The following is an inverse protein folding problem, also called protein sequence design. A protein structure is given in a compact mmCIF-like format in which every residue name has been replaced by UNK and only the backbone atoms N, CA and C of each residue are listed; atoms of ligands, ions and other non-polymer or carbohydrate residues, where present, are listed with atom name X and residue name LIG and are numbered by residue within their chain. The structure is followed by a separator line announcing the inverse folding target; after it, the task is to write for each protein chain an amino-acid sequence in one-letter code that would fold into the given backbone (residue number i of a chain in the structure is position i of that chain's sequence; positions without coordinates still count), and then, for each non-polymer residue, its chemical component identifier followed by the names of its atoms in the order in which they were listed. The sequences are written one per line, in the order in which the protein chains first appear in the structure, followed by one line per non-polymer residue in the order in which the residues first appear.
data_IF_835819732202
#
_entry.id   IF_835819732202
#
_cell.length_a   1.000
_cell.length_b   1.000
_cell.length_c   1.000
_cell.angle_alpha   90.00
_cell.angle_beta   90.00
_cell.angle_gamma   90.00
#
_symmetry.space_group_name_H-M   'P 1'
#
loop_
_entity.id
_entity.type
_entity.pdbx_description
1 polymer ?
#
# COMPACT_ATOMS: atom_id res chain seq x y z
N UNK A 1 -17.67 -49.46 46.21
CA UNK A 1 -16.71 -49.20 45.67
C UNK A 1 -16.52 -49.24 44.17
N UNK A 2 -17.38 -48.27 43.55
CA UNK A 2 -16.91 -47.79 42.26
C UNK A 2 -17.36 -46.65 41.71
N UNK A 3 -18.35 -45.54 42.70
CA UNK A 3 -18.38 -43.88 42.69
C UNK A 3 -17.28 -43.22 42.91
N UNK A 4 -16.21 -43.75 42.88
CA UNK A 4 -14.85 -43.05 43.28
C UNK A 4 -13.64 -42.71 42.54
N UNK A 5 -13.63 -43.42 41.69
CA UNK A 5 -12.90 -42.99 40.15
C UNK A 5 -13.25 -42.75 39.14
N UNK A 6 -14.37 -42.04 39.27
CA UNK A 6 -15.31 -41.12 37.58
C UNK A 6 -14.97 -40.02 38.21
N UNK A 7 -14.48 -39.56 39.72
CA UNK A 7 -14.64 -38.03 39.77
C UNK A 7 -13.11 -37.47 39.14
N UNK A 8 -12.14 -38.28 39.61
CA UNK A 8 -10.63 -37.80 38.93
C UNK A 8 -11.04 -37.90 37.85
N UNK A 9 -11.13 -38.33 36.92
CA UNK A 9 -11.03 -38.28 35.41
C UNK A 9 -11.69 -36.80 34.55
N UNK A 10 -12.60 -36.64 35.19
CA UNK A 10 -13.41 -34.73 34.82
C UNK A 10 -12.20 -33.79 35.15
N UNK A 11 -11.51 -34.21 36.13
CA UNK A 11 -10.95 -32.66 36.69
C UNK A 11 -8.95 -32.85 35.74
N UNK A 12 -8.83 -34.01 35.37
CA UNK A 12 -7.89 -33.85 34.58
C UNK A 12 -7.93 -33.22 33.34
N UNK A 13 -8.93 -32.98 33.17
CA UNK A 13 -9.52 -32.30 31.47
C UNK A 13 -9.60 -31.12 31.41
N UNK A 14 -9.58 -30.56 32.36
CA UNK A 14 -10.26 -28.84 33.01
C UNK A 14 -9.15 -28.11 33.35
N UNK A 15 -7.79 -28.44 33.40
CA UNK A 15 -6.37 -27.69 33.46
C UNK A 15 -5.51 -27.86 32.62
N UNK A 16 -5.60 -28.09 30.93
CA UNK A 16 -5.00 -27.96 30.10
C UNK A 16 -5.28 -26.67 28.86
N UNK A 17 -6.34 -26.31 29.77
CA UNK A 17 -6.88 -25.46 28.87
C UNK A 17 -6.77 -23.81 29.30
N UNK A 18 -5.90 -23.68 30.19
CA UNK A 18 -5.23 -22.11 30.38
C UNK A 18 -4.68 -21.89 30.57
N UNK A 19 -3.69 -22.19 29.44
CA UNK A 19 -2.02 -21.18 29.31
C UNK A 19 -1.32 -20.97 28.18
N UNK A 20 -2.54 -21.19 26.83
CA UNK A 20 -2.48 -20.53 25.78
C UNK A 20 -3.17 -19.22 25.65
N UNK A 21 -2.65 -18.48 26.97
CA UNK A 21 -2.49 -16.84 26.36
C UNK A 21 -1.40 -16.74 25.97
N UNK A 22 -0.95 -16.43 25.23
CA UNK A 22 0.07 -15.58 24.60
C UNK A 22 0.33 -14.39 25.50
N UNK A 23 0.80 -14.35 26.50
CA UNK A 23 1.42 -13.75 27.16
C UNK A 23 2.28 -13.03 25.83
N UNK A 24 2.83 -12.14 25.31
CA UNK A 24 3.44 -11.70 24.31
C UNK A 24 4.53 -11.09 25.59
N UNK A 25 5.41 -12.18 25.57
CA UNK A 25 6.52 -11.54 26.39
C UNK A 25 6.95 -10.32 25.40
N UNK A 26 7.24 -9.45 26.50
CA UNK A 26 8.60 -7.93 25.91
C UNK A 26 10.00 -8.92 25.71
N UNK A 27 10.04 -9.09 24.14
CA UNK A 27 11.01 -9.09 23.25
C UNK A 27 11.50 -8.14 23.53
N UNK A 28 12.53 -8.04 25.08
CA UNK A 28 13.52 -6.95 24.87
C UNK A 28 14.06 -6.42 23.73
N UNK A 29 13.87 -5.45 23.48
CA UNK A 29 13.80 -4.73 22.04
C UNK A 29 15.91 -4.40 22.21
N UNK A 30 16.08 -5.65 21.66
CA UNK A 30 17.37 -5.97 21.08
C UNK A 30 17.46 -4.74 20.19
N UNK A 31 18.18 -3.95 20.34
CA UNK A 31 18.69 -2.65 19.15
C UNK A 31 19.08 -3.81 18.04
N UNK A 32 18.32 -4.13 17.40
CA UNK A 32 18.68 -5.46 16.02
C UNK A 32 19.45 -4.46 15.31
N UNK A 33 20.81 -5.13 14.99
CA UNK A 33 21.52 -5.13 14.00
C UNK A 33 20.84 -4.44 12.73
N UNK A 34 20.44 -3.51 12.28
CA UNK A 34 19.89 -2.73 11.28
C UNK A 34 20.74 -3.80 9.96
N UNK A 35 20.27 -4.86 9.44
CA UNK A 35 20.76 -5.34 8.90
C UNK A 35 20.88 -4.53 7.43
N UNK A 36 22.17 -5.02 6.69
CA UNK A 36 22.86 -4.08 5.69
C UNK A 36 21.97 -4.26 4.55
N UNK A 37 21.23 -3.02 4.26
CA UNK A 37 20.37 -2.56 3.03
C UNK A 37 21.89 -2.09 2.10
N UNK A 38 22.11 -2.79 1.23
CA UNK A 38 22.72 -1.90 0.26
C UNK A 38 21.88 -1.21 -1.10
N UNK A 39 22.93 -0.43 -1.85
CA UNK A 39 21.97 -0.10 -3.15
C UNK A 39 22.89 -0.34 -4.24
N UNK A 40 22.12 -1.01 -5.09
CA UNK A 40 22.90 -1.49 -6.22
C UNK A 40 21.91 -1.05 -8.10
N UNK A 41 23.07 -0.18 -8.32
CA UNK A 41 22.29 0.35 -9.13
C UNK A 41 21.09 1.49 -8.95
N UNK A 42 21.42 1.75 -8.48
CA UNK A 42 19.83 2.58 -7.62
C UNK A 42 19.14 1.64 -7.78
N UNK A 43 18.83 0.52 -7.41
CA UNK A 43 18.00 -0.50 -6.73
C UNK A 43 18.18 -0.73 -5.19
N UNK A 44 17.04 -0.89 -3.94
CA UNK A 44 17.98 -1.36 -2.68
C UNK A 44 17.89 -2.85 -2.49
N UNK A 45 18.63 -3.60 -1.75
CA UNK A 45 18.97 -4.59 -1.66
C UNK A 45 18.84 -5.02 -0.77
N UNK A 46 17.91 -5.92 -0.29
CA UNK A 46 17.61 -6.86 1.12
C UNK A 46 17.94 -7.84 0.90
N UNK A 47 19.39 -8.34 1.48
CA UNK A 47 20.34 -9.50 2.12
C UNK A 47 19.15 -10.80 1.98
N UNK A 48 18.23 -10.75 2.67
CA UNK A 48 17.10 -11.62 3.57
C UNK A 48 15.65 -11.21 3.49
N UNK A 49 14.62 -12.04 3.38
CA UNK A 49 13.24 -12.05 3.42
C UNK A 49 13.15 -10.98 4.70
N UNK A 50 13.30 -11.65 5.73
CA UNK A 50 13.06 -11.15 7.31
C UNK A 50 13.71 -9.23 7.47
N UNK A 51 14.31 -9.23 6.56
CA UNK A 51 15.36 -7.81 6.29
C UNK A 51 14.39 -6.93 6.37
N UNK A 52 13.49 -7.21 4.52
CA UNK A 52 13.20 -6.98 4.31
C UNK A 52 11.38 -6.03 4.71
N UNK A 53 11.09 -7.30 5.62
CA UNK A 53 9.60 -7.36 6.67
C UNK A 53 10.15 -6.39 7.37
N UNK A 54 11.17 -6.68 8.13
CA UNK A 54 11.51 -5.96 9.34
C UNK A 54 11.37 -4.22 9.21
N UNK A 55 11.94 -4.02 7.65
CA UNK A 55 11.95 -2.91 7.17
C UNK A 55 10.48 -2.31 7.07
N UNK A 56 9.77 -2.94 6.32
CA UNK A 56 8.62 -2.37 6.19
C UNK A 56 7.81 -1.87 7.41
N UNK A 57 7.99 -2.87 8.45
CA UNK A 57 7.61 -2.85 9.55
C UNK A 57 8.12 -1.32 10.63
N UNK A 58 9.33 -1.51 10.42
CA UNK A 58 10.10 -0.21 10.86
C UNK A 58 9.49 0.94 10.69
N UNK A 59 9.29 1.22 8.82
CA UNK A 59 8.67 2.60 7.74
C UNK A 59 7.15 2.44 8.57
N UNK A 60 6.72 1.29 8.63
CA UNK A 60 5.00 1.07 8.99
C UNK A 60 4.90 2.21 10.57
N UNK A 61 5.76 2.17 11.23
CA UNK A 61 5.62 2.77 12.70
C UNK A 61 6.11 4.12 12.86
N UNK A 62 6.80 4.43 11.38
CA UNK A 62 7.73 5.42 11.42
C UNK A 62 7.35 6.39 10.33
N UNK A 63 5.69 6.61 9.35
CA UNK A 63 5.54 7.03 8.65
C UNK A 63 5.62 8.67 8.09
N UNK A 64 6.34 9.27 9.51
CA UNK A 64 6.41 10.33 9.45
C UNK A 64 7.81 10.65 8.93
N UNK A 65 8.58 9.51 9.29
CA UNK A 65 10.07 9.76 9.18
C UNK A 65 10.52 8.98 7.38
N UNK A 66 9.55 8.59 6.62
CA UNK A 66 9.44 8.60 5.30
C UNK A 66 11.41 8.99 4.10
N UNK A 67 11.08 10.66 4.41
CA UNK A 67 12.07 11.45 3.76
C UNK A 67 13.54 11.04 4.41
N UNK A 68 13.40 11.13 5.76
CA UNK A 68 14.51 11.24 6.08
C UNK A 68 15.26 9.18 5.78
N UNK A 69 14.31 8.54 6.04
CA UNK A 69 14.95 7.06 5.82
C UNK A 69 15.53 7.11 4.38
N UNK A 70 15.02 7.26 3.32
CA UNK A 70 15.34 7.21 2.04
C UNK A 70 16.43 8.51 1.67
N UNK A 71 16.74 9.15 2.55
CA UNK A 71 17.91 10.13 2.42
C UNK A 71 19.28 9.44 3.19
N UNK A 72 19.18 8.28 3.28
CA UNK A 72 20.51 7.45 4.07
C UNK A 72 21.17 6.81 2.98
N UNK A 73 20.21 6.73 1.30
CA UNK A 73 20.44 6.34 0.44
C UNK A 73 20.88 7.12 -0.56
N UNK A 74 22.15 7.47 -0.88
CA UNK A 74 22.71 8.81 -1.62
C UNK A 74 21.94 8.60 -3.78
N UNK A 75 21.88 7.46 -3.64
CA UNK A 75 21.94 7.36 -4.94
C UNK A 75 20.89 6.54 -5.67
N UNK A 76 19.97 6.32 -4.17
CA UNK A 76 18.79 5.58 -5.03
C UNK A 76 17.56 6.75 -4.94
N UNK A 77 16.72 6.70 -5.69
CA UNK A 77 15.14 7.46 -5.95
C UNK A 77 14.47 6.62 -5.18
N UNK A 78 13.11 6.66 -4.95
CA UNK A 78 11.92 6.12 -4.79
C UNK A 78 11.00 6.41 -5.28
N UNK A 79 10.08 5.10 -5.73
CA UNK A 79 8.77 5.45 -6.85
C UNK A 79 7.78 6.49 -6.03
N UNK A 80 7.76 6.29 -4.67
CA UNK A 80 7.26 8.00 -4.01
C UNK A 80 7.68 8.94 -4.34
N UNK A 81 8.80 9.18 -4.26
CA UNK A 81 9.85 10.21 -4.40
C UNK A 81 9.68 10.80 -5.61
N UNK A 82 10.55 9.80 -6.34
CA UNK A 82 10.40 10.16 -8.58
C UNK A 82 8.73 10.51 -8.73
N UNK A 83 7.50 9.71 -8.68
CA UNK A 83 5.89 10.56 -8.45
C UNK A 83 5.81 12.15 -8.08
N UNK A 84 5.85 12.12 -6.76
CA UNK A 84 6.55 13.68 -6.15
C UNK A 84 6.94 15.01 -7.11
N UNK A 85 7.76 14.28 -7.61
CA UNK A 85 8.56 14.98 -8.49
C UNK A 85 7.73 15.57 -10.18
N UNK A 86 7.10 14.74 -10.67
CA UNK A 86 6.52 14.54 -11.96
C UNK A 86 5.95 16.47 -11.81
N UNK A 87 6.35 17.21 -12.62
CA UNK A 87 5.93 18.41 -13.21
C UNK A 87 4.60 18.76 -13.08
N UNK A 88 4.17 19.80 -13.21
CA UNK A 88 2.39 20.33 -13.64
C UNK A 88 3.14 20.09 -15.13
N UNK A 89 3.81 20.64 -16.35
CA UNK A 89 4.08 20.65 -17.60
C UNK A 89 4.14 18.79 -17.71
N UNK A 90 4.86 18.06 -17.27
CA UNK A 90 4.34 16.60 -17.17
C UNK A 90 3.11 15.99 -17.30
N UNK A 91 2.40 16.36 -16.55
CA UNK A 91 0.89 16.12 -16.16
C UNK A 91 -0.07 16.96 -17.19
N UNK A 92 0.11 18.25 -17.69
CA UNK A 92 -0.31 18.64 -18.78
C UNK A 92 -0.52 17.96 -20.00
N UNK A 93 1.19 17.52 -20.37
CA UNK A 93 1.66 16.60 -21.21
C UNK A 93 0.73 15.33 -21.30
N UNK A 94 1.09 14.52 -20.34
CA UNK A 94 0.29 13.43 -20.56
C UNK A 94 -1.38 13.44 -20.46
N UNK A 95 -1.95 14.32 -19.66
CA UNK A 95 -3.45 14.80 -20.02
C UNK A 95 -3.59 15.12 -21.78
N UNK A 96 -3.03 15.86 -22.51
CA UNK A 96 -2.86 16.20 -23.95
C UNK A 96 -2.98 15.15 -24.69
N UNK A 97 -2.05 14.51 -24.33
CA UNK A 97 -1.57 12.85 -24.94
C UNK A 97 -2.47 12.20 -24.98
N UNK A 98 -3.58 11.79 -23.63
CA UNK A 98 -3.97 10.83 -22.95
C UNK A 98 -3.10 9.36 -22.73
N UNK A 99 -1.70 9.69 -22.26
CA UNK A 99 -0.92 8.80 -22.50
C UNK A 99 0.21 9.16 -21.70
N UNK A 100 0.79 8.17 -20.49
CA UNK A 100 2.03 8.08 -19.43
C UNK A 100 2.98 7.49 -19.86
N UNK A 101 2.97 7.66 -21.83
CA UNK A 101 4.58 7.55 -22.08
C UNK A 101 5.90 8.58 -21.37
N UNK A 102 6.86 7.90 -21.27
CA UNK A 102 8.32 8.10 -20.65
C UNK A 102 7.55 8.35 -18.76
N UNK A 103 6.84 8.05 -18.39
CA UNK A 103 6.30 7.80 -16.78
C UNK A 103 5.67 6.48 -16.53
N UNK A 104 6.13 5.31 -17.62
CA UNK A 104 5.10 3.99 -17.45
C UNK A 104 5.25 3.18 -16.26
N UNK A 105 6.72 3.69 -15.80
CA UNK A 105 7.54 3.03 -13.96
C UNK A 105 6.34 3.71 -13.30
N UNK A 106 6.19 4.69 -13.17
CA UNK A 106 5.46 5.74 -11.90
C UNK A 106 4.34 5.96 -11.54
N UNK A 107 3.43 5.65 -12.79
CA UNK A 107 2.68 6.13 -13.39
C UNK A 107 1.33 5.57 -13.87
N UNK A 108 0.14 5.37 -13.78
CA UNK A 108 -0.64 4.82 -14.43
C UNK A 108 -2.10 5.62 -14.13
N UNK A 109 -2.86 5.19 -15.06
CA UNK A 109 -4.29 6.17 -15.06
C UNK A 109 -5.56 4.90 -14.93
N UNK A 110 -6.64 5.32 -14.51
CA UNK A 110 -7.34 4.69 -13.75
C UNK A 110 -8.66 5.60 -13.65
N UNK A 111 -10.24 4.97 -14.33
CA UNK A 111 -10.73 5.54 -14.89
C UNK A 111 -11.72 4.89 -13.76
N UNK A 112 -12.60 5.89 -12.85
CA UNK A 112 -13.40 6.14 -12.19
C UNK A 112 -14.84 7.36 -12.54
N UNK A 113 -16.12 7.05 -12.22
CA UNK A 113 -17.15 7.59 -12.52
C UNK A 113 -16.71 8.47 -13.92
N UNK A 114 -16.18 8.37 -15.31
CA UNK A 114 -15.74 8.97 -16.05
C UNK A 114 -14.88 10.16 -16.20
N UNK A 115 -14.15 9.94 -15.09
CA UNK A 115 -12.98 10.81 -14.34
C UNK A 115 -12.04 10.10 -14.89
N UNK A 116 -10.24 10.61 -15.25
CA UNK A 116 -9.45 10.00 -14.73
C UNK A 116 -8.70 10.51 -13.98
N UNK A 117 -8.08 9.59 -12.92
CA UNK A 117 -7.12 9.79 -11.85
C UNK A 117 -6.12 8.98 -12.34
N UNK A 118 -4.75 10.13 -12.38
CA UNK A 118 -3.44 9.33 -12.25
C UNK A 118 -2.75 8.97 -10.62
N UNK A 119 -2.41 7.97 -10.82
CA UNK A 119 -2.09 6.83 -9.56
C UNK A 119 -0.32 6.42 -10.08
N UNK A 120 0.27 6.30 -8.73
CA UNK A 120 1.10 5.73 -8.57
C UNK A 120 0.99 3.76 -8.77
N UNK A 121 1.98 3.53 -9.58
CA UNK A 121 2.02 1.61 -9.70
C UNK A 121 1.96 1.36 -8.24
N UNK A 122 2.60 1.79 -7.10
CA UNK A 122 2.29 1.39 -6.01
C UNK A 122 1.59 2.52 -4.89
N UNK A 123 0.53 1.81 -4.68
CA UNK A 123 -0.29 2.60 -4.36
C UNK A 123 0.15 2.93 -2.39
N UNK A 124 0.92 1.75 -1.91
CA UNK A 124 0.98 2.03 -0.68
C UNK A 124 2.77 2.41 -0.54
N UNK A 125 2.52 3.80 0.04
CA UNK A 125 3.24 4.60 0.35
C UNK A 125 4.59 3.92 0.97
N UNK A 126 4.85 2.96 2.28
CA UNK A 126 5.86 2.65 2.64
C UNK A 126 6.64 1.81 1.17
N UNK A 127 5.86 0.84 0.97
CA UNK A 127 6.45 -0.24 -0.01
C UNK A 127 7.06 0.72 -1.63
N UNK A 128 6.42 1.92 -1.83
CA UNK A 128 6.36 2.58 -2.84
C UNK A 128 7.77 3.68 -2.54
N UNK A 129 7.83 3.81 -1.22
CA UNK A 129 9.79 4.16 -0.36
C UNK A 129 10.82 3.39 -0.61
N UNK A 130 10.38 1.77 -0.61
CA UNK A 130 11.56 0.96 -0.97
C UNK A 130 11.89 0.97 -1.97
N UNK A 131 10.78 0.51 -3.00
CA UNK A 131 11.21 0.33 -4.64
C UNK A 131 11.38 1.92 -5.06
N UNK A 132 12.13 1.07 -6.44
CA UNK A 132 13.32 2.71 -7.16
C UNK A 132 11.74 2.90 -7.72
N UNK A 133 12.40 4.00 -8.61
CA UNK A 133 11.77 5.26 -9.68
C UNK A 133 11.60 4.07 -10.95
N UNK A 134 12.32 2.69 -11.05
CA UNK A 134 11.62 2.00 -11.94
C UNK A 134 10.67 0.97 -11.46
N UNK A 135 10.34 0.81 -10.64
CA UNK A 135 9.89 -0.09 -10.04
C UNK A 135 10.52 -1.50 -9.05
N UNK A 136 11.51 -1.18 -9.41
CA UNK A 136 12.85 -2.38 -9.16
C UNK A 136 13.15 -2.50 -7.25
N UNK A 137 12.73 -3.94 -7.01
CA UNK A 137 14.05 -3.85 -5.44
C UNK A 137 14.07 -5.50 -5.36
N UNK A 138 15.46 -5.74 -4.93
CA UNK A 138 16.12 -6.91 -4.73
C UNK A 138 16.03 -7.20 -3.40
N UNK A 139 15.16 -8.87 -3.25
CA UNK A 139 15.44 -9.48 -1.67
C UNK A 139 15.62 -10.91 -2.11
N UNK A 140 16.86 -11.21 -1.41
CA UNK A 140 17.64 -12.76 -0.86
C UNK A 140 18.42 -12.70 -2.93
N UNK A 141 17.27 -13.98 -2.94
CA UNK A 141 17.86 -14.46 -4.60
C UNK A 141 17.42 -13.43 -5.67
N UNK A 142 16.32 -12.88 -5.67
CA UNK A 142 15.37 -12.81 -6.22
C UNK A 142 15.39 -11.09 -6.46
N UNK A 143 15.23 -10.77 -8.03
CA UNK A 143 14.89 -9.11 -7.88
C UNK A 143 13.22 -8.88 -8.69
N UNK A 144 12.42 -8.23 -8.44
CA UNK A 144 11.07 -7.98 -8.51
C UNK A 144 11.01 -6.09 -9.08
N UNK A 145 10.02 -6.67 -10.04
CA UNK A 145 9.17 -5.55 -10.93
C UNK A 145 7.89 -5.44 -10.64
N UNK A 146 7.42 -4.21 -10.07
CA UNK A 146 6.29 -3.90 -9.45
C UNK A 146 5.84 -2.97 -10.70
N UNK A 147 4.30 -3.45 -11.04
CA UNK A 147 3.27 -2.19 -11.87
C UNK A 147 2.01 -2.45 -11.41
N UNK A 148 1.63 -1.41 -12.01
CA UNK A 148 0.24 -1.18 -11.38
C UNK A 148 -0.56 -2.65 -11.29
N UNK A 149 -0.68 -3.52 -12.07
CA UNK A 149 -1.59 -4.86 -12.19
C UNK A 149 -0.49 -5.80 -12.49
N UNK A 150 0.75 -6.04 -12.14
CA UNK A 150 1.31 -6.99 -12.48
C UNK A 150 2.85 -6.80 -11.69
N UNK A 151 2.90 -8.20 -11.11
CA UNK A 151 4.22 -8.06 -10.61
C UNK A 151 5.26 -9.06 -11.30
N UNK A 152 6.45 -9.09 -11.79
CA UNK A 152 7.65 -9.67 -12.50
C UNK A 152 8.64 -10.24 -11.22
N UNK A 153 9.44 -11.58 -11.47
CA UNK A 153 10.06 -11.60 -10.45
C UNK A 153 11.60 -12.52 -11.20
N UNK A 154 12.40 -12.50 -10.87
CA UNK A 154 13.81 -13.38 -11.88
C UNK A 154 14.58 -13.26 -10.78
N UNK A 155 15.55 -13.89 -11.15
CA UNK A 155 16.71 -14.41 -10.09
C UNK A 155 17.33 -12.99 -10.10
N UNK A 156 18.13 -12.79 -9.02
CA UNK A 156 18.92 -11.15 -9.05
C UNK A 156 20.08 -11.06 -9.80
N UNK A 157 20.77 -12.03 -10.58
CA UNK A 157 22.43 -12.10 -11.68
C UNK A 157 21.09 -11.35 -13.11
N UNK A 158 19.81 -11.83 -12.94
CA UNK A 158 18.49 -11.21 -14.61
C UNK A 158 18.06 -9.85 -14.54
N UNK A 159 18.56 -8.86 -13.40
CA UNK A 159 17.89 -7.69 -12.69
C UNK A 159 17.67 -6.69 -14.11
N UNK A 160 18.87 -6.97 -15.00
CA UNK A 160 18.73 -6.09 -16.45
C UNK A 160 17.38 -6.27 -17.47
N UNK A 161 17.03 -7.45 -17.39
CA UNK A 161 15.76 -7.93 -18.01
C UNK A 161 14.50 -7.06 -17.22
N UNK A 162 14.01 -7.46 -16.51
CA UNK A 162 13.03 -6.33 -15.75
C UNK A 162 13.42 -4.89 -16.33
N UNK A 163 14.52 -4.30 -16.19
CA UNK A 163 14.50 -2.72 -16.90
C UNK A 163 13.56 -2.50 -18.45
N UNK A 164 14.08 -3.78 -18.98
CA UNK A 164 13.61 -3.78 -20.13
C UNK A 164 11.94 -4.70 -20.70
N UNK A 165 11.58 -4.84 -19.83
CA UNK A 165 10.44 -5.76 -19.77
C UNK A 165 9.19 -5.04 -20.43
N UNK A 166 9.30 -3.91 -20.74
CA UNK A 166 7.85 -3.37 -21.37
C UNK A 166 8.14 -3.06 -22.92
N UNK A 167 9.51 -2.72 -23.40
CA UNK A 167 9.92 -3.21 -25.01
C UNK A 167 9.44 -3.83 -25.69
N UNK A 168 8.62 -3.47 -26.78
CA UNK A 168 7.98 -4.24 -27.45
C UNK A 168 8.47 -5.49 -28.42
N UNK A 169 9.98 -5.09 -28.39
CA UNK A 169 11.40 -6.14 -29.04
C UNK A 169 11.28 -7.23 -27.70
N UNK A 170 11.82 -6.49 -26.71
CA UNK A 170 12.20 -7.46 -25.76
C UNK A 170 10.62 -8.61 -25.46
N UNK A 171 9.44 -8.64 -25.47
CA UNK A 171 8.31 -9.10 -24.97
C UNK A 171 8.05 -10.57 -25.89
N UNK A 172 8.65 -10.70 -27.24
CA UNK A 172 8.89 -11.63 -27.78
C UNK A 172 10.32 -12.73 -27.63
N UNK A 173 11.29 -12.26 -27.59
CA UNK A 173 12.37 -12.77 -26.66
C UNK A 173 12.44 -13.04 -25.22
N UNK A 174 11.16 -12.31 -24.69
CA UNK A 174 11.57 -12.90 -23.40
C UNK A 174 10.77 -14.59 -22.51
N UNK A 175 10.53 -15.36 -23.88
CA UNK A 175 10.42 -16.37 -23.67
C UNK A 175 11.63 -17.68 -22.83
N UNK A 176 12.77 -16.98 -23.04
CA UNK A 176 14.25 -17.54 -22.92
C UNK A 176 13.94 -17.45 -21.68
N UNK A 177 13.80 -16.49 -20.95
CA UNK A 177 14.42 -15.99 -19.10
C UNK A 177 13.26 -16.55 -18.48
N UNK A 178 14.04 -17.29 -17.64
CA UNK A 178 12.99 -17.31 -16.03
C UNK A 178 11.89 -16.59 -15.62
N UNK A 179 10.86 -16.00 -15.77
CA UNK A 179 10.29 -14.77 -15.46
C UNK A 179 9.15 -15.07 -14.64
N UNK A 180 9.24 -15.20 -13.78
CA UNK A 180 7.85 -15.53 -13.22
C UNK A 180 6.96 -14.29 -13.34
N UNK A 181 5.67 -14.18 -13.15
CA UNK A 181 5.00 -12.89 -13.31
C UNK A 181 3.24 -13.50 -12.68
N UNK A 182 3.18 -12.13 -11.68
CA UNK A 182 1.94 -12.11 -10.72
C UNK A 182 0.76 -11.09 -11.86
N UNK A 183 -0.32 -11.76 -11.11
CA UNK A 183 -1.41 -10.64 -10.82
C UNK A 183 -1.21 -9.88 -10.15
N UNK A 184 -1.24 -8.47 -9.79
CA UNK A 184 -1.76 -7.98 -9.26
C UNK A 184 -3.03 -6.91 -8.72
N UNK A 185 -3.73 -7.37 -7.86
CA UNK A 185 -5.26 -6.59 -7.79
C UNK A 185 -5.24 -5.48 -6.72
N UNK A 186 -6.00 -4.74 -7.38
CA UNK A 186 -6.51 -3.87 -5.92
C UNK A 186 -8.02 -3.37 -5.91
N UNK A 187 -8.75 -3.80 -4.75
CA UNK A 187 -9.87 -3.37 -4.65
C UNK A 187 -10.29 -2.24 -3.92
N UNK A 188 -10.49 -1.36 -4.73
CA UNK A 188 -11.05 0.13 -4.64
C UNK A 188 -12.39 -0.02 -4.78
N UNK A 189 -13.33 -0.38 -3.84
CA UNK A 189 -14.95 -0.72 -5.00
C UNK A 189 -15.72 0.59 -4.70
N UNK A 190 -16.47 0.78 -5.78
CA UNK A 190 -17.12 1.66 -6.39
C UNK A 190 -18.64 1.30 -6.43
N UNK A 191 -19.36 1.90 -6.40
CA UNK A 191 -20.62 1.85 -6.65
C UNK A 191 -21.57 1.16 -8.08
N UNK A 192 -21.81 0.49 -8.11
CA UNK A 192 -22.01 0.05 -9.95
C UNK A 192 -23.74 -0.12 -9.10
N UNK A 193 -24.30 0.76 -10.32
CA UNK A 193 -26.01 1.06 -9.54
C UNK A 193 -27.09 -0.22 -9.94
N UNK A 194 -26.61 -1.39 -10.71
CA UNK A 194 -26.83 -2.47 -11.34
C UNK A 194 -27.77 -3.84 -10.11
N UNK A 195 -26.77 -3.70 -8.91
CA UNK A 195 -26.88 -5.16 -8.58
C UNK A 195 -27.04 -4.51 -6.48
N UNK A 196 -28.67 -5.05 -6.29
CA UNK A 196 -29.27 -4.67 -5.17
C UNK A 196 -28.64 -5.70 -3.87
N UNK A 197 -27.15 -5.61 -3.87
CA UNK A 197 -26.40 -5.84 -2.83
C UNK A 197 -26.01 -4.81 -1.94
N UNK A 198 -25.98 -3.98 -1.01
CA UNK A 198 -25.96 -3.25 -0.31
C UNK A 198 -24.71 -3.34 -0.17
N UNK A 199 -24.28 -2.09 -1.10
CA UNK A 199 -22.90 -1.77 -1.48
C UNK A 199 -22.55 -0.39 -0.55
N UNK A 200 -21.26 -0.57 0.71
CA UNK A 200 -20.55 0.47 1.33
C UNK A 200 -19.64 0.96 0.65
N UNK A 201 -20.23 2.40 0.67
CA UNK A 201 -19.23 3.03 -0.17
C UNK A 201 -18.05 2.42 0.39
N UNK A 202 -16.71 2.92 -0.46
CA UNK A 202 -15.21 2.72 -0.06
C UNK A 202 -14.42 3.87 -0.68
N UNK A 203 -15.12 5.05 -1.09
CA UNK A 203 -14.34 5.87 -1.42
C UNK A 203 -15.79 7.28 -0.77
N UNK A 204 -15.18 8.32 -0.66
CA UNK A 204 -15.81 9.67 -0.66
C UNK A 204 -15.01 10.83 -1.59
N UNK A 205 -15.53 11.57 -1.81
CA UNK A 205 -14.82 12.79 -2.91
C UNK A 205 -16.10 14.35 -2.15
N UNK A 206 -14.97 14.94 -2.11
CA UNK A 206 -15.86 16.64 -1.40
C UNK A 206 -15.25 17.60 -2.52
N UNK A 207 -15.69 18.10 -3.25
CA UNK A 207 -15.34 19.11 -4.36
C UNK A 207 -15.66 20.66 -3.39
N UNK A 208 -14.51 21.42 -3.90
CA UNK A 208 -15.03 22.93 -3.30
C UNK A 208 -14.82 24.37 -3.98
N UNK A 209 -15.16 25.42 -3.66
CA UNK A 209 -15.66 26.31 -3.92
C UNK A 209 -15.63 27.06 -4.95
N UNK A 210 -14.02 27.71 -5.40
CA UNK A 210 -13.86 28.24 -6.61
C UNK A 210 -12.99 27.81 -7.58
N UNK A 211 -13.03 26.27 -8.04
CA UNK A 211 -12.22 25.65 -9.08
C UNK A 211 -12.57 23.98 -9.12
N UNK A 212 -13.57 23.50 -9.88
CA UNK A 212 -14.04 22.40 -10.31
C UNK A 212 -12.89 21.52 -10.43
N UNK A 213 -11.76 21.74 -10.13
CA UNK A 213 -10.71 21.49 -10.32
C UNK A 213 -9.71 20.88 -9.09
N UNK A 214 -10.10 20.91 -7.73
CA UNK A 214 -9.70 20.26 -6.69
C UNK A 214 -10.73 19.54 -5.94
N UNK A 215 -10.27 18.54 -5.29
CA UNK A 215 -11.58 17.36 -4.52
C UNK A 215 -10.51 17.12 -3.30
N UNK A 216 -11.13 17.11 -2.10
CA UNK A 216 -10.28 15.83 -1.01
C UNK A 216 -11.13 14.20 -1.69
N UNK A 217 -10.53 13.76 -1.59
CA UNK A 217 -11.08 12.22 -1.65
C UNK A 217 -10.43 11.36 -0.50
N UNK A 218 -11.45 10.65 0.24
CA UNK A 218 -10.99 9.30 0.80
C UNK A 218 -11.16 8.06 0.44
N UNK A 219 -10.37 7.43 0.48
CA UNK A 219 -10.00 6.18 -0.06
C UNK A 219 -9.88 4.81 0.83
N UNK A 220 -10.93 3.63 1.06
CA UNK A 220 -10.30 2.55 1.58
C UNK A 220 -9.86 1.55 0.62
N UNK A 221 -8.89 0.54 0.49
CA UNK A 221 -8.17 -0.51 0.11
C UNK A 221 -7.51 -1.44 0.11
N UNK A 222 -7.78 -2.82 -0.34
CA UNK A 222 -6.94 -3.57 -0.53
C UNK A 222 -5.80 -4.08 -1.56
N UNK A 223 -4.60 -4.31 -0.97
CA UNK A 223 -3.89 -4.78 -2.28
C UNK A 223 -3.26 -6.50 -2.25
N UNK A 224 -3.35 -6.79 -3.05
CA UNK A 224 -2.40 -8.29 -3.26
C UNK A 224 -1.30 -7.86 -4.90
N UNK A 225 -0.25 -7.81 -4.05
CA UNK A 225 0.90 -7.88 -4.86
C UNK A 225 1.72 -9.30 -5.25
N UNK A 226 0.65 -10.10 -5.96
CA UNK A 226 0.90 -11.92 -5.60
C UNK A 226 1.83 -12.17 -4.42
N UNK A 227 2.78 -12.91 -4.75
CA UNK A 227 3.56 -13.50 -3.49
C UNK A 227 4.32 -12.78 -2.63
N UNK A 228 4.50 -11.46 -3.47
CA UNK A 228 5.35 -10.75 -2.54
C UNK A 228 4.63 -9.67 -1.66
N UNK A 229 3.67 -9.12 -1.63
CA UNK A 229 2.91 -8.25 -0.47
C UNK A 229 1.83 -8.41 -0.46
N UNK A 230 1.04 -8.07 0.54
CA UNK A 230 -0.58 -8.23 0.32
C UNK A 230 -0.53 -6.58 1.36
N UNK A 231 -1.62 -5.57 1.16
CA UNK A 231 -1.94 -5.08 2.40
C UNK A 231 -3.57 -4.38 2.16
N UNK A 232 -3.97 -3.83 3.10
CA UNK A 232 -4.99 -3.00 3.26
C UNK A 232 -5.14 -1.92 4.35
N UNK A 233 -6.02 -0.63 3.66
CA UNK A 233 -5.64 0.30 4.62
C UNK A 233 -6.65 1.35 4.12
N UNK A 234 -6.57 2.64 4.97
CA UNK A 234 -7.13 4.10 4.77
C UNK A 234 -6.67 5.10 4.26
N UNK A 235 -6.84 5.62 3.23
CA UNK A 235 -6.03 7.22 2.95
C UNK A 235 -6.78 8.20 2.58
N UNK A 236 -6.53 9.34 2.68
CA UNK A 236 -6.95 10.56 2.49
C UNK A 236 -5.65 11.35 1.45
N UNK A 237 -6.36 12.32 0.11
CA UNK A 237 -6.03 12.61 -0.54
C UNK A 237 -6.41 13.85 -0.80
N UNK A 238 -5.52 14.84 -1.29
CA UNK A 238 -5.93 15.98 -1.59
C UNK A 238 -5.32 16.13 -3.31
N UNK A 239 -6.70 16.83 -4.16
CA UNK A 239 -6.20 16.34 -5.89
C UNK A 239 -6.34 17.27 -6.28
N UNK A 240 -5.68 17.89 -7.26
CA UNK A 240 -6.00 18.81 -8.35
C UNK A 240 -6.34 17.98 -9.74
N UNK A 241 -6.93 18.77 -10.99
CA UNK A 241 -7.32 18.28 -11.96
C UNK A 241 -6.85 19.33 -12.74
N UNK A 242 -5.58 19.10 -13.89
CA UNK A 242 -4.64 19.47 -15.26
C UNK A 242 -5.81 18.65 -16.08
N UNK A 243 -6.49 19.59 -16.91
CA UNK A 243 -7.13 19.43 -17.68
C UNK A 243 -8.04 18.39 -17.97
N UNK A 244 -7.90 16.55 -18.03
CA UNK A 244 -8.55 15.82 -17.58
C UNK A 244 -8.20 15.03 -16.48
N UNK A 245 -7.30 15.19 -15.60
CA UNK A 245 -7.05 14.03 -15.21
C UNK A 245 -6.83 14.49 -13.82
N UNK A 246 -7.08 14.01 -12.73
CA UNK A 246 -7.21 14.11 -11.33
C UNK A 246 -5.71 13.64 -10.83
N UNK A 247 -4.87 14.71 -10.06
CA UNK A 247 -3.40 14.40 -9.79
C UNK A 247 -3.32 14.76 -8.13
N UNK A 248 -2.82 13.77 -7.50
CA UNK A 248 -2.46 14.48 -6.07
C UNK A 248 -1.37 15.60 -5.93
N UNK A 249 -2.17 16.71 -5.05
CA UNK A 249 -1.87 17.85 -4.81
C UNK A 249 -2.05 18.13 -3.22
N UNK A 250 -0.53 18.93 -3.41
CA UNK A 250 -0.16 19.59 -1.80
C UNK A 250 -1.65 20.24 -1.57
N UNK A 251 -1.47 20.19 -0.06
CA UNK A 251 -2.62 21.01 1.06
C UNK A 251 -2.03 21.65 2.29
N UNK A 252 -2.53 21.94 2.52
CA UNK A 252 -1.98 22.83 3.95
C UNK A 252 -1.81 21.86 5.17
N UNK A 253 -3.15 20.96 5.27
CA UNK A 253 -2.70 19.67 6.40
C UNK A 253 -4.27 19.06 5.93
N UNK A 254 -3.65 17.70 5.82
CA UNK A 254 -4.68 16.37 6.21
C UNK A 254 -4.60 15.49 7.32
N UNK A 255 -5.85 14.70 7.55
CA UNK A 255 -6.10 14.11 8.30
C UNK A 255 -6.60 12.84 7.76
N UNK A 256 -6.73 11.37 8.79
CA UNK A 256 -7.37 10.35 8.87
C UNK A 256 -7.91 9.99 10.06
N UNK A 257 -9.00 9.53 10.04
CA UNK A 257 -9.32 9.06 11.40
C UNK A 257 -10.14 7.52 10.61
N UNK A 258 -9.89 6.42 11.44
CA UNK A 258 -10.07 4.91 10.92
C UNK A 258 -10.57 4.51 12.18
N UNK A 259 -11.52 3.98 11.77
CA UNK A 259 -12.52 2.99 12.94
C UNK A 259 -13.24 1.80 12.38
N UNK A 260 -13.07 0.80 13.15
CA UNK A 260 -13.41 -0.92 12.47
C UNK A 260 -12.42 -1.82 12.59
N UNK A 261 -13.15 -3.08 11.55
CA UNK A 261 -12.74 -4.16 11.67
C UNK A 261 -12.06 -4.91 10.01
N UNK A 262 -10.89 -5.59 10.50
CA UNK A 262 -10.77 -6.40 9.31
C UNK A 262 -9.72 -7.81 9.06
N UNK A 263 -10.20 -8.49 8.21
CA UNK A 263 -9.97 -10.18 8.54
C UNK A 263 -8.55 -10.17 7.43
N UNK A 264 -7.21 -10.81 7.91
CA UNK A 264 -6.18 -11.70 7.24
C UNK A 264 -6.67 -13.05 7.06
N UNK A 265 -6.77 -13.12 5.80
CA UNK A 265 -6.57 -14.76 5.35
C UNK A 265 -5.28 -14.88 5.23
N UNK A 266 -4.59 -16.14 5.66
CA UNK A 266 -3.37 -16.62 5.72
C UNK A 266 -3.89 -18.57 4.94
N UNK A 267 -3.38 -18.49 3.49
CA UNK A 267 -3.49 -19.83 2.95
C UNK A 267 -5.04 -20.23 2.68
N UNK A 268 -5.70 -19.13 2.59
CA UNK A 268 -7.26 -19.04 2.22
C UNK A 268 -7.98 -19.15 3.80
N UNK A 269 -7.34 -19.38 5.06
CA UNK A 269 -8.03 -19.62 6.05
C UNK A 269 -7.74 -18.18 6.84
N UNK A 270 -9.28 -17.97 7.16
CA UNK A 270 -9.46 -16.42 7.79
C UNK A 270 -8.63 -16.42 9.48
N UNK A 271 -7.98 -15.14 9.87
CA UNK A 271 -7.20 -15.14 11.63
C UNK A 271 -8.40 -14.25 12.45
N UNK A 272 -8.88 -14.19 13.51
CA UNK A 272 -9.94 -13.85 13.92
C UNK A 272 -9.63 -12.39 13.43
N UNK A 273 -11.01 -11.44 13.60
CA UNK A 273 -10.88 -10.33 13.14
C UNK A 273 -10.37 -9.02 13.79
N UNK A 274 -9.46 -8.24 13.59
CA UNK A 274 -8.46 -7.07 13.66
C UNK A 274 -9.24 -6.02 14.28
N UNK A 275 -9.05 -5.39 14.99
CA UNK A 275 -9.70 -3.94 15.28
C UNK A 275 -8.89 -3.21 14.72
N UNK A 276 -9.43 -1.88 14.31
CA UNK A 276 -8.56 -0.86 13.82
C UNK A 276 -9.23 0.54 14.60
N UNK A 277 -8.52 1.48 15.25
CA UNK A 277 -8.46 2.51 15.83
C UNK A 277 -7.37 3.90 15.73
N UNK A 278 -7.36 4.19 14.19
CA UNK A 278 -6.06 4.98 14.07
C UNK A 278 -6.51 6.22 13.95
N UNK A 279 -5.60 7.34 13.84
CA UNK A 279 -5.39 8.90 13.79
C UNK A 279 -4.31 9.14 13.22
N UNK A 280 -4.33 9.66 12.14
CA UNK A 280 -3.13 9.84 11.48
C UNK A 280 -2.50 11.27 11.87
N UNK A 281 -2.94 11.50 12.76
CA UNK A 281 -3.08 13.23 13.28
C UNK A 281 -2.99 14.53 12.01
N UNK A 282 -2.83 15.54 12.22
CA UNK A 282 -2.49 16.18 10.89
C UNK A 282 -1.18 16.36 10.81
N UNK A 283 -0.87 16.38 9.56
CA UNK A 283 0.02 16.47 8.53
C UNK A 283 0.00 17.62 8.31
N UNK A 284 0.72 18.58 8.23
CA UNK A 284 1.34 19.78 7.88
C UNK A 284 2.13 20.44 6.83
N UNK A 285 1.86 20.91 6.18
CA UNK A 285 2.90 21.67 4.49
C UNK A 285 3.41 20.33 3.85
N UNK A 286 3.08 19.70 3.82
CA UNK A 286 3.14 18.61 2.43
C UNK A 286 2.03 17.69 2.69
N UNK A 287 0.59 18.24 2.84
CA UNK A 287 -0.78 16.99 3.20
C UNK A 287 -0.81 16.91 1.81
N UNK A 288 -0.13 15.75 1.18
CA UNK A 288 -0.82 15.19 -0.07
C UNK A 288 -1.68 14.01 0.08
N UNK A 289 -0.97 12.78 0.83
CA UNK A 289 -1.75 12.12 1.05
C UNK A 289 -2.19 11.47 2.86
N UNK A 290 -2.98 11.40 3.65
CA UNK A 290 -2.79 10.89 5.17
C UNK A 290 -3.13 9.57 4.92
N UNK A 291 -2.80 8.42 5.25
CA UNK A 291 -2.62 6.87 4.94
C UNK A 291 -2.14 6.40 6.36
N UNK A 292 -2.92 4.60 6.77
CA UNK A 292 -3.18 4.15 7.97
C UNK A 292 -3.20 2.43 7.47
N UNK A 293 -2.61 1.62 7.50
CA UNK A 293 -2.24 0.02 7.19
C UNK A 293 -2.00 -0.84 7.73
N UNK A 294 -2.13 -2.15 7.18
CA UNK A 294 -1.67 -3.64 7.80
C UNK A 294 -0.98 -4.01 6.68
N UNK A 295 -0.31 -4.88 6.62
CA UNK A 295 0.18 -6.09 5.96
C UNK A 295 0.57 -7.25 5.92
N UNK A 296 1.30 -7.89 5.00
CA UNK A 296 1.70 -9.14 4.53
C UNK A 296 2.32 -9.57 3.94
N UNK A 297 3.27 -9.81 4.04
CA UNK A 297 5.03 -10.24 2.95
C UNK A 297 5.27 -11.82 2.85
N UNK A 298 5.31 -12.09 1.86
CA UNK A 298 5.91 -13.47 1.15
C UNK A 298 4.61 -14.54 2.11
N UNK A 299 3.09 -14.63 1.86
CA UNK A 299 2.44 -14.94 1.95
C UNK A 299 1.15 -15.75 1.14
N UNK A 300 1.20 -16.54 0.76
CA UNK A 300 -0.38 -16.55 -0.16
C UNK A 300 -1.69 -15.82 0.96
N UNK A 301 -1.40 -14.36 1.10
CA UNK A 301 -2.12 -13.26 2.03
C UNK A 301 -3.43 -12.93 1.68
N UNK A 302 -4.08 -12.48 1.90
CA UNK A 302 -5.25 -11.38 1.48
C UNK A 302 -5.94 -10.84 2.64
N UNK A 303 -6.55 -9.48 2.42
CA UNK A 303 -7.01 -9.03 3.68
C UNK A 303 -8.62 -8.98 3.13
N UNK A 304 -9.38 -8.87 3.84
CA UNK A 304 -11.23 -8.49 4.10
C UNK A 304 -11.44 -7.41 4.87
N UNK A 305 -11.76 -6.63 4.16
CA UNK A 305 -12.28 -5.55 5.26
C UNK A 305 -13.71 -5.72 5.93
N UNK A 306 -14.25 -6.26 7.34
CA UNK A 306 -15.65 -6.40 7.16
C UNK A 306 -16.27 -5.49 7.65
N UNK A 307 -15.67 -4.23 8.69
CA UNK A 307 -16.54 -2.78 9.07
C UNK A 307 -15.18 -1.48 8.59
N UNK A 308 -16.00 -0.56 8.09
CA UNK A 308 -14.67 0.10 8.36
C UNK A 308 -15.31 1.92 8.14
N UNK A 309 -15.35 2.37 9.01
CA UNK A 309 -16.00 3.76 8.86
C UNK A 309 -14.53 4.63 9.17
N UNK A 310 -14.51 5.84 7.92
CA UNK A 310 -13.32 6.27 7.81
C UNK A 310 -14.12 7.84 7.65
N UNK A 311 -13.35 8.92 8.60
CA UNK A 311 -13.39 10.48 8.40
C UNK A 311 -11.79 11.10 7.75
N UNK A 312 -12.30 11.68 6.74
CA UNK A 312 -11.35 12.36 5.66
C UNK A 312 -10.98 14.05 6.08
N UNK A 313 -10.38 14.63 6.39
CA UNK A 313 -10.55 15.87 6.37
C UNK A 313 -9.39 16.42 5.72
N UNK A 314 -9.16 17.64 5.44
CA UNK A 314 -8.18 18.97 4.82
C UNK A 314 -8.30 19.88 5.67
N UNK A 315 -7.18 20.89 6.17
CA UNK A 315 -7.23 22.35 6.18
C UNK A 315 -6.81 22.63 4.32
N UNK A 316 -7.92 22.60 3.69
CA UNK A 316 -7.17 22.75 2.24
C UNK A 316 -6.45 24.13 1.61
N UNK A 317 -5.74 24.15 0.59
CA UNK A 317 -4.75 25.67 0.07
C UNK A 317 -5.34 26.59 -0.28
N UNK A 318 -6.96 26.70 -0.21
CA UNK A 318 -8.05 28.16 0.19
C UNK A 318 -7.73 28.57 1.33
N UNK A 319 -7.66 27.69 2.14
CA UNK A 319 -8.33 27.74 4.22
C UNK A 319 -9.22 27.20 4.50
N UNK A 320 -10.25 26.97 3.57
CA UNK A 320 -11.58 26.14 3.92
C UNK A 320 -10.98 24.79 4.60
N UNK A 321 -12.36 24.76 5.51
CA UNK A 321 -12.04 22.95 6.24
C UNK A 321 -12.92 21.98 5.23
N UNK A 322 -12.44 20.98 4.73
CA UNK A 322 -13.28 20.02 3.98
C UNK A 322 -13.48 18.85 4.65
N UNK A 323 -14.18 18.32 4.85
CA UNK A 323 -14.74 16.79 5.55
C UNK A 323 -15.37 16.06 4.56
N UNK A 324 -15.02 14.51 4.26
CA UNK A 324 -16.51 13.57 3.73
C UNK A 324 -15.88 12.76 4.50
N UNK A 325 -16.99 11.39 4.66
CA UNK A 325 -17.09 10.52 5.47
C UNK A 325 -17.58 9.13 4.63
N UNK A 326 -16.70 7.48 5.43
CA UNK A 326 -16.76 6.68 4.31
C UNK A 326 -17.63 5.58 5.91
N UNK A 327 -18.65 4.93 5.21
CA UNK A 327 -18.97 4.40 6.25
C UNK A 327 -19.33 2.77 5.72
N UNK A 328 -18.59 1.72 6.26
CA UNK A 328 -18.48 0.53 5.63
C UNK A 328 -19.03 -0.48 7.09
#
# INVERSE_FOLDING_TARGET
MIAQKQLLLFISLAVVGIFYSCNREELEQDSGTIQKIEVNEGTLTFETQASFENTIEYLMKNQSNLDQWESQFSTFVSMRTAFENISENDIETMSKNNSNSGFENLVTFTEADGEIEARMNIDDLVLATIVNEEGLVQVGASAYKIRYNKLYKVDKSNLDILKSIDDLEMKNSLKSNNIESFSVTHNYFQFDAGELQTKADRDCTKRYWKKKRKRLKGEQWTTNIGPFYSGAGARTKHQKRSARIWWRNKTQRLRLRLNGTYTQYFNGIPSPPINVNEDSGWRTDDGREAYTFDFCVNANCSFQINSLSSIHECTCDDGNYERCDIVF
#
